data_IF_893766755873
#
_entry.id   IF_893766755873
#
_cell.length_a   1.000
_cell.length_b   1.000
_cell.length_c   1.000
_cell.angle_alpha   90.00
_cell.angle_beta   90.00
_cell.angle_gamma   90.00
#
_symmetry.space_group_name_H-M   'P 1'
#
loop_
_entity.id
_entity.type
_entity.pdbx_description
1 polymer ?
#
# COMPACT_ATOMS: atom_id res chain seq x y z
N UNK A 1 -0.57 5.87 -15.69
CA UNK A 1 -0.03 6.26 -14.63
C UNK A 1 0.29 5.33 -13.27
N UNK A 2 1.12 4.66 -13.20
CA UNK A 2 0.95 3.75 -12.21
C UNK A 2 1.72 4.33 -11.21
N UNK A 3 1.05 4.97 -9.54
CA UNK A 3 1.81 5.72 -8.92
C UNK A 3 2.25 4.66 -7.34
N UNK A 4 3.03 4.62 -7.89
CA UNK A 4 3.98 3.84 -6.78
C UNK A 4 4.58 4.59 -6.22
N UNK A 5 4.17 5.87 -5.40
CA UNK A 5 4.81 6.69 -5.12
C UNK A 5 3.79 7.34 -4.00
N UNK A 6 3.45 6.62 -2.49
CA UNK A 6 2.99 6.70 -1.58
C UNK A 6 4.80 8.06 -1.12
N UNK A 7 4.34 9.27 -1.82
CA UNK A 7 5.66 10.19 -0.71
C UNK A 7 5.61 10.27 0.51
N UNK A 8 5.73 9.72 1.27
CA UNK A 8 6.47 10.00 2.80
C UNK A 8 7.31 10.86 2.73
N UNK A 9 7.76 11.96 2.73
CA UNK A 9 8.28 12.70 3.15
C UNK A 9 9.45 12.70 3.83
N UNK A 10 10.82 12.09 3.91
CA UNK A 10 11.72 11.78 4.61
C UNK A 10 12.74 10.90 3.81
N UNK A 11 13.90 11.88 3.56
CA UNK A 11 15.09 11.61 2.50
C UNK A 11 15.93 10.24 3.45
N UNK A 12 15.69 8.80 2.51
CA UNK A 12 16.41 8.12 2.11
C UNK A 12 17.22 7.81 1.07
N UNK A 13 18.14 9.00 0.27
CA UNK A 13 19.55 8.18 -0.47
C UNK A 13 19.55 6.97 -0.52
N UNK A 14 19.85 5.86 -1.73
CA UNK A 14 19.88 5.12 -2.00
C UNK A 14 19.16 4.39 -3.09
N UNK A 15 19.44 4.43 -4.58
CA UNK A 15 19.37 3.43 -5.49
C UNK A 15 19.18 2.26 -4.73
N UNK A 16 17.54 1.78 -4.46
CA UNK A 16 17.43 0.54 -4.85
C UNK A 16 16.23 0.03 -6.00
N UNK A 17 16.88 -1.06 -6.52
CA UNK A 17 16.21 -1.50 -8.06
C UNK A 17 14.21 -0.93 -7.78
N UNK A 18 14.04 -0.51 -8.69
CA UNK A 18 11.97 -0.03 -8.82
C UNK A 18 11.29 -1.44 -8.86
N UNK A 19 12.14 -2.39 -9.33
CA UNK A 19 11.36 -3.77 -9.09
C UNK A 19 11.00 -4.34 -7.71
N UNK A 20 11.83 -3.88 -6.49
CA UNK A 20 11.30 -3.99 -5.03
C UNK A 20 9.83 -4.12 -5.28
N UNK A 21 9.27 -2.22 -5.70
CA UNK A 21 7.66 -1.15 -4.99
C UNK A 21 6.68 -2.30 -5.67
N UNK A 22 6.70 -2.68 -6.59
CA UNK A 22 6.07 -3.62 -7.72
C UNK A 22 5.56 -4.73 -7.08
N UNK A 23 6.87 -5.51 -6.61
CA UNK A 23 6.56 -6.99 -6.15
C UNK A 23 5.67 -6.83 -5.03
N UNK A 24 5.74 -5.64 -3.97
CA UNK A 24 5.56 -5.26 -2.71
C UNK A 24 3.85 -4.88 -2.86
N UNK A 25 3.84 -4.42 -4.47
CA UNK A 25 2.35 -3.53 -4.13
C UNK A 25 1.84 -4.69 -4.80
N UNK A 26 1.53 -5.78 -5.38
CA UNK A 26 0.96 -7.00 -5.59
C UNK A 26 1.06 -7.85 -4.54
N UNK A 27 1.78 -7.79 -3.70
CA UNK A 27 1.40 -8.86 -2.29
C UNK A 27 0.59 -7.84 -0.83
N UNK A 28 0.45 -6.53 -1.28
CA UNK A 28 -0.10 -5.92 -0.75
C UNK A 28 -1.69 -5.77 -1.10
N UNK A 29 -1.55 -5.65 -2.43
CA UNK A 29 -3.13 -5.75 -2.92
C UNK A 29 -3.88 -6.96 -2.86
N UNK A 30 -2.90 -8.12 -2.79
CA UNK A 30 -3.35 -9.38 -2.28
C UNK A 30 -3.95 -9.77 -1.04
N UNK A 31 -2.94 -8.64 0.04
CA UNK A 31 -3.62 -8.82 0.96
C UNK A 31 -4.64 -8.53 1.62
N UNK A 32 -5.32 -7.18 0.84
CA UNK A 32 -6.11 -6.07 0.73
C UNK A 32 -7.59 -7.25 0.64
N UNK A 33 -7.17 -7.77 -0.99
CA UNK A 33 -8.16 -8.88 -1.25
C UNK A 33 -8.76 -10.44 0.02
N UNK A 34 -7.23 -10.67 0.54
CA UNK A 34 -7.69 -11.37 1.17
C UNK A 34 -8.54 -11.08 2.24
N UNK A 35 -8.35 -10.23 2.88
CA UNK A 35 -9.24 -9.48 3.73
C UNK A 35 -10.55 -8.65 3.44
N UNK A 36 -10.96 -9.60 2.01
CA UNK A 36 -12.18 -8.62 1.52
C UNK A 36 -12.37 -7.42 0.95
N UNK A 37 -11.41 -6.51 1.07
CA UNK A 37 -11.29 -4.99 0.98
C UNK A 37 -11.68 -4.36 2.24
N UNK A 38 -12.54 -5.27 3.29
CA UNK A 38 -11.81 -4.36 4.61
C UNK A 38 -10.79 -3.45 5.32
N UNK A 39 -11.05 -2.17 5.02
CA UNK A 39 -10.48 -1.25 5.70
C UNK A 39 -9.61 -1.15 6.85
N UNK A 40 -10.49 -1.61 7.88
CA UNK A 40 -10.09 -1.65 9.40
C UNK A 40 -9.23 -2.85 9.57
N UNK A 41 -9.28 -3.86 8.72
CA UNK A 41 -8.63 -4.84 8.95
C UNK A 41 -7.12 -5.10 8.04
N UNK A 42 -7.41 -4.08 7.18
CA UNK A 42 -6.03 -3.77 6.42
C UNK A 42 -5.39 -2.87 7.13
N UNK A 43 -5.89 -2.11 7.62
CA UNK A 43 -5.15 -0.81 8.46
C UNK A 43 -4.16 -1.23 9.41
N UNK A 44 -4.98 -2.24 10.28
CA UNK A 44 -4.22 -2.56 11.51
C UNK A 44 -2.91 -3.70 11.16
N UNK A 45 -3.12 -4.51 9.80
CA UNK A 45 -2.64 -5.60 9.08
C UNK A 45 -1.16 -5.15 8.72
N UNK A 46 -1.29 -3.42 7.95
CA UNK A 46 -0.16 -2.59 7.54
C UNK A 46 0.44 -1.79 8.37
N UNK A 47 -0.21 -1.53 9.80
CA UNK A 47 0.41 -1.01 10.78
C UNK A 47 1.14 -2.20 11.24
N UNK A 48 0.83 -3.64 11.60
CA UNK A 48 1.06 -4.76 12.20
C UNK A 48 2.81 -4.69 11.12
N UNK A 49 2.55 -5.24 10.21
CA UNK A 49 3.80 -5.27 8.92
C UNK A 49 5.03 -4.70 8.62
N UNK A 50 4.59 -3.66 8.64
CA UNK A 50 5.79 -2.10 8.32
C UNK A 50 5.65 -1.04 9.37
N UNK A 51 4.95 -0.78 9.79
CA UNK A 51 4.48 0.23 11.45
C UNK A 51 3.84 1.43 10.75
N UNK A 52 2.96 1.19 9.63
CA UNK A 52 2.23 2.05 9.19
C UNK A 52 1.87 2.85 9.97
N UNK A 53 1.93 4.41 9.79
CA UNK A 53 1.09 5.38 10.43
C UNK A 53 -0.52 5.57 10.08
N UNK A 54 -1.41 6.39 11.08
CA UNK A 54 -2.86 6.44 10.94
C UNK A 54 -2.90 7.19 9.27
N UNK A 55 -2.25 7.81 8.59
CA UNK A 55 -2.57 8.75 7.52
C UNK A 55 -2.16 7.67 6.27
N UNK A 56 -0.71 6.98 6.65
CA UNK A 56 -0.20 6.53 5.45
C UNK A 56 -1.03 5.20 5.28
N UNK A 57 -1.20 4.52 6.49
CA UNK A 57 -2.65 3.60 6.06
C UNK A 57 -3.83 3.91 5.31
N UNK A 58 -4.20 4.70 5.74
CA UNK A 58 -5.67 5.93 4.99
C UNK A 58 -5.24 6.04 3.74
N UNK A 59 -4.09 6.64 3.76
CA UNK A 59 -3.90 6.66 2.15
C UNK A 59 -3.84 5.49 1.39
N UNK A 60 -3.02 4.30 1.56
CA UNK A 60 -2.58 3.43 1.38
C UNK A 60 -3.78 2.64 0.63
N UNK A 61 -5.06 2.41 2.04
CA UNK A 61 -6.33 1.15 1.95
C UNK A 61 -6.68 2.47 0.71
N UNK A 62 -7.48 3.68 0.69
CA UNK A 62 -7.71 4.36 -0.52
C UNK A 62 -7.96 4.21 -1.64
N UNK A 63 -6.40 4.63 -2.43
CA UNK A 63 -5.43 3.78 -3.19
C UNK A 63 -6.03 2.37 -4.20
N UNK A 64 -5.86 1.60 -3.12
CA UNK A 64 -5.88 0.05 -3.23
C UNK A 64 -7.49 -0.13 -3.05
N UNK A 65 -8.57 0.44 -2.52
CA UNK A 65 -9.76 0.30 -3.10
C UNK A 65 -10.43 1.42 -4.63
N UNK A 66 -9.41 2.69 -4.39
CA UNK A 66 -10.52 3.03 -6.22
C UNK A 66 -9.79 1.97 -6.86
N UNK A 67 -7.98 1.54 -7.29
CA UNK A 67 -7.98 0.66 -8.24
C UNK A 67 -8.92 -0.51 -8.12
N UNK A 68 -9.38 -1.16 -6.82
CA UNK A 68 -10.18 -1.85 -6.80
C UNK A 68 -11.48 -1.41 -7.78
N UNK A 69 -12.09 -1.20 -7.58
CA UNK A 69 -13.73 -0.14 -8.22
C UNK A 69 -13.46 0.00 -9.48
N UNK A 70 -12.22 0.43 -9.90
CA UNK A 70 -11.99 0.73 -11.51
C UNK A 70 -11.35 -0.58 -12.44
N UNK A 71 -10.88 -1.39 -11.80
CA UNK A 71 -10.10 -2.74 -12.39
C UNK A 71 -10.66 -3.85 -12.14
N UNK A 72 -11.18 -3.87 -10.88
CA UNK A 72 -11.75 -5.38 -10.61
C UNK A 72 -13.60 -5.44 -9.85
#
# INVERSE_FOLDING_TARGET
KMVAAVRGSGGLRGERPRLRGSVVAYVVLGQFLVLKKDEELFREWLRDACGANAKQSRDCSGCLREWCDAFL
#
